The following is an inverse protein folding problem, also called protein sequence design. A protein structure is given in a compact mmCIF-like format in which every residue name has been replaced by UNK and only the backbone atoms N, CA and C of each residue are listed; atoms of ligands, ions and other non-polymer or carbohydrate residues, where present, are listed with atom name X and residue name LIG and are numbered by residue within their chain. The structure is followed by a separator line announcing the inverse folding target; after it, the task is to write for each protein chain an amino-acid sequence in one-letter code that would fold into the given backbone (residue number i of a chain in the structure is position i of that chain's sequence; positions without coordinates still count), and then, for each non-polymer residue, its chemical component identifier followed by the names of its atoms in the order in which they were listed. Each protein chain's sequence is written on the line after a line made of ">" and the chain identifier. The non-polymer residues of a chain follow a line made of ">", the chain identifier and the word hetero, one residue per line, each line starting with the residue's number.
data_IF_758771260190
#
_entry.id   IF_758771260190
#
_cell.length_a   1.000
_cell.length_b   1.000
_cell.length_c   1.000
_cell.angle_alpha   90.00
_cell.angle_beta   90.00
_cell.angle_gamma   90.00
#
_symmetry.space_group_name_H-M   'P 1'
#
loop_
_entity.id
_entity.type
_entity.pdbx_description
1 polymer ?
#
# COMPACT_ATOMS: atom_id res chain seq x y z
N UNK A 1 -26.74 71.16 -61.52
CA UNK A 1 -27.45 69.58 -61.62
C UNK A 1 -26.71 68.58 -61.20
N UNK A 2 -26.66 68.50 -59.83
CA UNK A 2 -26.04 67.34 -59.88
C UNK A 2 -26.73 66.26 -58.75
N UNK A 3 -26.73 64.93 -59.27
CA UNK A 3 -27.77 63.80 -58.69
C UNK A 3 -26.58 63.33 -57.49
N UNK A 4 -27.46 63.70 -56.63
CA UNK A 4 -26.63 62.55 -55.78
C UNK A 4 -27.18 60.97 -55.31
N UNK A 5 -26.44 60.22 -55.65
CA UNK A 5 -26.59 58.58 -55.70
C UNK A 5 -26.89 58.55 -54.44
N UNK A 6 -27.66 58.13 -53.33
CA UNK A 6 -27.78 57.41 -52.12
C UNK A 6 -27.61 55.94 -52.45
N UNK A 7 -26.27 55.59 -51.89
CA UNK A 7 -26.20 53.79 -51.45
C UNK A 7 -27.10 53.55 -50.01
N UNK A 8 -28.19 52.62 -50.72
CA UNK A 8 -28.25 51.96 -49.46
C UNK A 8 -27.47 50.70 -49.17
N UNK A 9 -27.09 51.13 -47.77
CA UNK A 9 -26.47 49.88 -46.63
C UNK A 9 -27.84 48.74 -46.43
N UNK A 10 -27.09 47.30 -47.16
CA UNK A 10 -28.62 46.55 -46.86
C UNK A 10 -27.48 45.57 -45.79
N UNK A 11 -28.60 45.49 -44.81
CA UNK A 11 -28.22 44.97 -43.53
C UNK A 11 -27.67 43.38 -43.65
N UNK A 12 -26.73 42.88 -43.25
CA UNK A 12 -26.26 41.35 -42.99
C UNK A 12 -26.91 40.79 -42.58
N UNK A 13 -27.66 39.87 -43.26
CA UNK A 13 -28.22 38.60 -42.96
C UNK A 13 -28.36 37.87 -42.10
N UNK A 14 -29.25 38.07 -40.34
CA UNK A 14 -28.41 36.72 -39.04
C UNK A 14 -28.63 35.61 -40.01
N UNK A 15 -27.02 35.18 -38.99
CA UNK A 15 -26.43 33.70 -39.16
C UNK A 15 -27.77 33.02 -38.96
N UNK A 16 -28.56 32.00 -39.59
CA UNK A 16 -29.61 31.10 -39.91
C UNK A 16 -28.68 29.68 -39.13
N UNK A 17 -29.22 30.00 -38.12
CA UNK A 17 -28.98 28.46 -36.88
C UNK A 17 -29.60 27.17 -37.75
N UNK A 18 -28.40 26.18 -38.13
CA UNK A 18 -28.77 25.12 -38.47
C UNK A 18 -29.30 23.95 -37.80
N UNK A 19 -30.79 23.78 -37.76
CA UNK A 19 -31.08 22.53 -37.34
C UNK A 19 -30.42 21.24 -37.43
N UNK A 20 -30.27 21.03 -36.31
CA UNK A 20 -29.18 19.71 -35.98
C UNK A 20 -30.43 18.63 -36.89
N UNK A 21 -29.79 17.85 -37.61
CA UNK A 21 -29.89 16.21 -38.33
C UNK A 21 -30.37 15.73 -36.93
N UNK A 22 -30.99 14.31 -37.48
CA UNK A 22 -31.92 13.40 -36.09
C UNK A 22 -30.49 12.29 -35.66
N UNK A 23 -29.11 12.63 -36.81
CA UNK A 23 -27.82 11.78 -37.00
C UNK A 23 -27.13 12.41 -36.01
N UNK A 24 -26.86 13.99 -36.30
CA UNK A 24 -26.24 14.77 -35.39
C UNK A 24 -26.41 14.42 -34.26
N UNK A 25 -27.75 14.80 -33.42
CA UNK A 25 -28.26 14.74 -32.28
C UNK A 25 -28.42 13.35 -31.65
N UNK A 26 -27.92 12.48 -32.29
CA UNK A 26 -28.16 11.50 -32.04
C UNK A 26 -26.41 10.72 -31.49
N UNK A 27 -25.35 11.63 -32.35
CA UNK A 27 -24.03 11.53 -32.36
C UNK A 27 -23.86 12.45 -30.91
N UNK A 28 -24.52 13.20 -30.72
CA UNK A 28 -23.89 14.63 -29.67
C UNK A 28 -24.99 13.58 -28.41
N UNK A 29 -25.64 13.19 -28.48
CA UNK A 29 -26.51 12.32 -27.01
C UNK A 29 -25.49 11.30 -26.71
N UNK A 30 -24.78 10.71 -27.73
CA UNK A 30 -23.65 8.85 -27.21
C UNK A 30 -22.81 9.98 -26.71
N UNK A 31 -22.13 11.41 -27.49
CA UNK A 31 -20.94 11.54 -26.78
C UNK A 31 -20.65 12.25 -25.28
N UNK A 32 -22.21 12.57 -25.42
CA UNK A 32 -22.57 13.15 -24.02
C UNK A 32 -22.28 12.07 -22.98
N UNK A 33 -23.04 10.98 -22.84
CA UNK A 33 -23.54 9.38 -22.52
C UNK A 33 -22.07 9.06 -21.97
N UNK A 34 -21.27 8.92 -23.25
CA UNK A 34 -19.63 8.42 -22.67
C UNK A 34 -19.18 9.67 -22.02
N UNK A 35 -19.16 10.89 -22.52
CA UNK A 35 -18.97 11.83 -21.35
C UNK A 35 -19.06 12.15 -19.98
N UNK A 36 -20.09 11.61 -19.34
CA UNK A 36 -21.10 11.50 -18.38
C UNK A 36 -20.12 10.07 -17.54
N UNK A 37 -20.26 9.08 -18.40
CA UNK A 37 -19.65 7.58 -17.83
C UNK A 37 -18.74 7.63 -17.68
N UNK A 38 -17.32 8.34 -18.24
CA UNK A 38 -15.78 8.73 -17.98
C UNK A 38 -16.15 9.71 -16.77
N UNK A 39 -16.70 10.78 -16.57
CA UNK A 39 -16.36 11.54 -15.28
C UNK A 39 -17.48 11.00 -14.15
N UNK A 40 -18.13 9.59 -14.17
CA UNK A 40 -18.10 8.97 -13.27
C UNK A 40 -17.16 7.98 -12.84
N UNK A 41 -16.65 7.32 -13.79
CA UNK A 41 -15.15 6.73 -13.30
C UNK A 41 -14.46 7.31 -12.57
N UNK A 42 -13.98 8.33 -13.59
CA UNK A 42 -12.58 8.71 -13.39
C UNK A 42 -13.64 10.03 -11.82
N UNK A 43 -14.22 10.64 -11.72
CA UNK A 43 -14.65 10.94 -10.36
C UNK A 43 -14.76 9.53 -9.15
N UNK A 44 -14.96 8.16 -9.34
CA UNK A 44 -15.21 7.25 -8.33
C UNK A 44 -13.88 6.99 -7.75
N UNK A 45 -12.51 6.90 -9.39
CA UNK A 45 -11.31 6.75 -8.94
C UNK A 45 -10.62 7.26 -7.98
N UNK A 46 -11.00 8.93 -7.99
CA UNK A 46 -10.01 9.74 -7.20
C UNK A 46 -10.95 9.70 -5.88
N UNK A 47 -12.08 9.49 -5.74
CA UNK A 47 -13.03 9.32 -4.81
C UNK A 47 -12.26 8.89 -3.81
N UNK A 48 -12.24 6.84 -4.71
CA UNK A 48 -11.16 5.88 -3.74
C UNK A 48 -9.91 5.87 -3.33
N UNK A 49 -9.50 6.62 -3.92
CA UNK A 49 -7.53 6.60 -3.92
C UNK A 49 -7.73 7.64 -2.76
N UNK A 50 -8.51 9.08 -2.98
CA UNK A 50 -8.71 9.95 -1.79
C UNK A 50 -8.49 9.32 -0.12
N UNK A 51 -9.99 8.84 -0.31
CA UNK A 51 -10.23 7.65 0.90
C UNK A 51 -8.86 6.89 1.78
N UNK A 52 -8.22 5.79 0.39
CA UNK A 52 -7.32 4.99 0.93
C UNK A 52 -6.26 6.29 1.84
N UNK A 53 -5.91 7.07 0.55
CA UNK A 53 -4.61 8.15 1.47
C UNK A 53 -5.06 8.42 2.51
N UNK A 54 -6.21 9.16 3.18
CA UNK A 54 -7.07 9.32 4.17
C UNK A 54 -6.69 8.27 5.44
N UNK A 55 -7.29 6.91 4.89
CA UNK A 55 -7.07 6.03 6.09
C UNK A 55 -5.61 6.11 6.34
N UNK A 56 -4.43 5.73 5.58
CA UNK A 56 -3.23 5.64 5.90
C UNK A 56 -2.75 6.93 6.73
N UNK A 57 -3.12 8.13 6.61
CA UNK A 57 -3.16 9.30 7.75
C UNK A 57 -3.31 8.84 8.78
N UNK A 58 -4.84 8.75 8.83
CA UNK A 58 -5.26 8.27 9.91
C UNK A 58 -4.82 7.18 10.77
N UNK A 59 -4.34 6.47 10.01
CA UNK A 59 -3.44 5.18 11.40
C UNK A 59 -2.30 5.54 11.57
N UNK A 60 -1.10 6.38 10.88
CA UNK A 60 0.11 6.93 11.02
C UNK A 60 -0.49 7.30 12.18
N UNK A 61 -1.45 8.12 12.05
CA UNK A 61 -1.88 9.57 13.72
C UNK A 61 -1.74 8.29 15.01
N UNK A 62 -3.05 7.06 14.40
CA UNK A 62 -3.18 6.64 15.60
C UNK A 62 -1.97 5.98 15.85
N UNK A 63 -1.13 5.22 15.10
CA UNK A 63 0.07 4.39 15.33
C UNK A 63 0.87 5.56 16.46
N UNK A 64 1.32 6.96 15.55
CA UNK A 64 2.15 7.91 16.67
C UNK A 64 1.17 7.97 18.00
N UNK A 65 0.34 8.17 18.08
CA UNK A 65 -0.45 8.03 19.98
C UNK A 65 0.01 7.46 20.52
N UNK A 66 0.07 6.06 20.26
CA UNK A 66 -0.05 5.00 20.72
C UNK A 66 1.15 4.70 20.86
N UNK A 67 2.61 5.39 20.59
CA UNK A 67 3.80 5.64 20.88
C UNK A 67 3.93 6.52 21.95
N UNK A 68 2.71 6.87 22.15
CA UNK A 68 2.66 8.11 23.71
C UNK A 68 2.41 7.28 24.53
N UNK A 69 1.82 6.29 24.23
CA UNK A 69 1.06 5.86 25.71
C UNK A 69 -1.11 6.11 25.53
N UNK A 70 -1.26 6.60 24.29
CA UNK A 70 -2.41 6.99 24.45
C UNK A 70 -3.14 6.31 23.68
N UNK A 71 -4.41 5.80 23.98
CA UNK A 71 -5.26 4.62 23.24
C UNK A 71 -6.08 5.31 22.30
N UNK A 72 -5.70 4.92 21.15
CA UNK A 72 -6.19 5.87 20.05
C UNK A 72 -6.33 4.46 18.87
N UNK A 73 -7.54 4.98 18.50
CA UNK A 73 -8.19 4.27 17.04
C UNK A 73 -7.68 5.22 15.94
N UNK A 74 -7.73 4.25 14.84
CA UNK A 74 -7.70 5.21 13.51
C UNK A 74 -9.02 6.18 12.98
N UNK A 75 -10.06 5.43 13.40
CA UNK A 75 -11.47 6.25 13.37
C UNK A 75 -12.37 5.48 14.45
N UNK A 76 -13.41 6.21 14.84
CA UNK A 76 -14.23 5.59 16.00
C UNK A 76 -14.66 4.48 15.70
N UNK A 77 -15.19 3.88 14.51
CA UNK A 77 -15.80 2.74 14.20
C UNK A 77 -14.15 1.43 13.78
N UNK A 78 -13.30 2.09 14.10
CA UNK A 78 -12.60 0.72 13.98
C UNK A 78 -12.81 -0.26 14.50
N UNK A 79 -12.76 -1.67 13.68
CA UNK A 79 -12.47 -3.06 14.60
C UNK A 79 -11.28 -3.80 14.80
N UNK A 80 -9.99 -2.75 14.26
CA UNK A 80 -8.63 -3.13 14.43
C UNK A 80 -8.30 -2.15 15.03
N UNK A 81 -6.85 -2.30 15.64
CA UNK A 81 -6.20 -1.80 16.44
C UNK A 81 -4.46 -1.87 15.66
N UNK A 82 -3.58 -0.36 15.50
CA UNK A 82 -2.44 -0.39 14.75
C UNK A 82 -1.51 -1.37 15.74
N UNK A 83 -0.47 -2.19 15.39
CA UNK A 83 0.32 -2.98 16.31
C UNK A 83 1.73 -2.81 16.23
N UNK A 84 2.29 -2.51 14.93
CA UNK A 84 3.76 -2.19 14.60
C UNK A 84 3.80 -0.72 13.12
N UNK A 85 4.88 -0.96 13.41
CA UNK A 85 5.48 0.27 11.96
C UNK A 85 6.51 -1.04 10.88
N UNK A 86 5.92 -1.48 10.21
CA UNK A 86 7.57 -2.28 9.03
C UNK A 86 8.03 -1.40 8.02
N UNK A 87 9.18 -1.68 7.93
CA UNK A 87 9.89 -0.29 7.00
C UNK A 87 11.01 -1.36 6.52
N UNK A 88 11.21 -0.83 5.37
CA UNK A 88 12.19 -1.41 4.61
C UNK A 88 13.22 -0.01 4.09
N UNK A 89 14.60 0.04 4.99
CA UNK A 89 15.11 1.36 4.21
C UNK A 89 16.05 1.48 2.83
N UNK A 90 16.59 1.09 2.80
CA UNK A 90 17.22 0.57 1.50
C UNK A 90 15.82 0.68 0.05
N UNK A 91 14.35 0.75 -0.04
CA UNK A 91 13.68 0.97 -1.09
C UNK A 91 13.05 1.59 -0.32
N UNK A 92 12.76 2.55 0.70
CA UNK A 92 12.10 3.12 1.62
C UNK A 92 10.67 3.03 1.58
N UNK A 93 10.25 1.98 2.01
CA UNK A 93 9.05 1.42 1.78
C UNK A 93 8.85 1.23 3.16
N UNK A 94 7.30 1.58 3.73
CA UNK A 94 7.09 1.26 5.19
C UNK A 94 5.49 1.02 5.01
N UNK A 95 5.00 0.64 6.40
CA UNK A 95 3.66 0.17 6.12
C UNK A 95 3.04 0.31 7.65
N UNK A 96 2.03 0.69 8.42
CA UNK A 96 1.56 0.33 9.45
C UNK A 96 0.84 -0.81 9.50
N UNK A 97 1.36 -2.31 10.72
CA UNK A 97 0.69 -3.53 10.87
C UNK A 97 -0.40 -3.21 11.40
N UNK A 98 -1.66 -4.25 11.32
CA UNK A 98 -2.94 -4.07 11.73
C UNK A 98 -2.77 -5.38 13.20
N UNK A 99 -3.54 -5.49 14.11
CA UNK A 99 -3.60 -6.43 14.97
C UNK A 99 -4.95 -7.65 13.94
N UNK A 100 -4.23 -8.54 13.94
CA UNK A 100 -5.20 -9.80 12.77
C UNK A 100 -4.94 -9.60 11.00
N UNK A 101 -5.47 -10.23 10.51
CA UNK A 101 -5.41 -10.35 9.02
C UNK A 101 -6.64 -11.07 8.47
N UNK A 102 -7.74 -10.09 9.42
CA UNK A 102 -9.27 -10.08 8.34
C UNK A 102 -9.34 -9.76 7.59
N UNK A 103 -10.12 -10.09 6.48
CA UNK A 103 -10.27 -9.24 5.16
C UNK A 103 -10.74 -7.80 5.06
N UNK A 104 -10.98 -7.35 6.22
CA UNK A 104 -10.89 -5.75 6.32
C UNK A 104 -10.36 -4.52 7.10
N UNK A 105 -9.15 -5.77 7.78
CA UNK A 105 -7.93 -5.29 8.06
C UNK A 105 -7.19 -5.17 6.98
N UNK A 106 -6.79 -6.25 6.31
CA UNK A 106 -6.00 -6.27 5.29
C UNK A 106 -6.20 -5.08 3.97
N UNK A 107 -7.19 -4.88 4.12
CA UNK A 107 -8.00 -3.94 3.01
C UNK A 107 -7.21 -2.29 3.24
N UNK A 108 -7.03 -1.92 4.33
CA UNK A 108 -6.35 -0.72 5.12
C UNK A 108 -4.54 -1.00 5.48
N UNK A 109 -4.34 -1.91 5.29
CA UNK A 109 -2.83 -2.47 5.69
C UNK A 109 -1.96 -4.17 6.10
N UNK A 110 -0.87 -4.14 6.39
CA UNK A 110 -0.90 -5.10 6.52
C UNK A 110 -1.43 -5.64 8.08
N UNK A 111 -1.29 -7.42 8.06
CA UNK A 111 -2.12 -7.80 9.11
C UNK A 111 -1.00 -8.62 9.90
N UNK A 112 -0.84 -8.50 11.31
CA UNK A 112 0.07 -9.66 11.95
C UNK A 112 -1.24 -10.64 12.52
N UNK A 113 -0.44 -11.68 11.90
CA UNK A 113 -0.99 -12.79 12.25
C UNK A 113 -1.03 -12.95 13.79
N UNK A 114 -2.30 -12.86 14.72
CA UNK A 114 -2.41 -12.66 16.37
C UNK A 114 -2.20 -14.10 17.23
N UNK A 115 -2.16 -15.15 16.00
CA UNK A 115 -2.04 -16.63 16.63
C UNK A 115 -0.56 -16.76 16.10
N UNK A 116 0.15 -16.00 15.97
CA UNK A 116 1.35 -15.98 15.51
C UNK A 116 2.39 -14.96 16.85
N UNK A 117 3.39 -15.71 17.41
CA UNK A 117 4.32 -14.27 18.51
C UNK A 117 4.63 -13.04 17.84
N UNK A 118 4.30 -12.24 18.51
CA UNK A 118 4.81 -10.47 18.59
C UNK A 118 6.39 -10.59 17.65
N UNK A 119 6.58 -10.01 16.97
CA UNK A 119 7.56 -9.17 16.21
C UNK A 119 8.69 -8.76 17.44
N UNK A 120 9.96 -9.54 17.24
CA UNK A 120 10.92 -10.07 18.23
C UNK A 120 10.68 -10.78 19.11
N UNK A 121 9.35 -11.74 19.89
CA UNK A 121 9.09 -12.99 20.36
C UNK A 121 10.16 -13.85 20.03
N UNK A 122 10.63 -15.15 20.73
CA UNK A 122 10.44 -16.27 20.87
C UNK A 122 9.35 -16.87 19.95
N UNK A 123 9.93 -17.14 18.69
CA UNK A 123 9.29 -18.11 17.63
C UNK A 123 9.50 -17.34 16.06
N UNK A 124 8.13 -17.30 15.05
CA UNK A 124 8.08 -16.73 13.72
C UNK A 124 6.65 -16.03 13.80
N UNK A 125 6.97 -14.63 13.76
CA UNK A 125 6.25 -13.76 13.83
C UNK A 125 5.72 -13.47 12.61
N UNK A 126 4.53 -13.58 11.97
CA UNK A 126 3.92 -13.79 10.80
C UNK A 126 3.12 -12.37 10.14
N UNK A 127 3.80 -11.66 9.23
CA UNK A 127 2.95 -10.35 9.01
C UNK A 127 2.30 -10.88 7.49
N UNK A 128 1.50 -10.77 6.90
CA UNK A 128 0.82 -10.58 5.39
C UNK A 128 -0.15 -9.83 5.20
N UNK A 129 0.14 -9.41 3.80
CA UNK A 129 -0.45 -8.08 3.00
C UNK A 129 -1.10 -8.63 1.86
N UNK A 130 -1.74 -7.80 0.97
CA UNK A 130 -1.52 -7.81 -0.80
C UNK A 130 -0.57 -7.51 -1.44
N UNK A 131 -0.41 -8.20 -2.46
CA UNK A 131 1.11 -8.31 -3.09
C UNK A 131 0.73 -6.93 -3.82
N UNK A 132 -0.24 -6.46 -4.29
CA UNK A 132 -1.13 -5.01 -5.46
C UNK A 132 -0.43 -3.95 -4.80
N UNK A 133 -0.60 -4.05 -3.00
CA UNK A 133 -0.78 -2.76 -2.29
C UNK A 133 0.44 -3.06 -1.33
N UNK A 134 0.16 -3.00 -0.06
CA UNK A 134 1.06 -2.95 1.30
C UNK A 134 2.06 -3.74 0.65
N UNK A 135 2.39 -5.21 0.37
CA UNK A 135 3.37 -5.75 0.06
C UNK A 135 3.95 -6.10 -1.40
N UNK A 136 3.52 -4.98 -1.81
CA UNK A 136 4.20 -4.73 -3.64
C UNK A 136 5.74 -4.58 -3.12
N UNK A 137 5.91 -4.25 -2.47
CA UNK A 137 7.56 -4.03 -2.89
C UNK A 137 8.52 -5.42 -2.19
N UNK A 138 7.77 -6.48 -1.72
CA UNK A 138 8.65 -7.58 -1.06
C UNK A 138 9.39 -8.30 -2.32
N UNK A 139 8.62 -7.88 -3.62
CA UNK A 139 9.47 -7.71 -4.92
C UNK A 139 11.04 -7.51 -5.54
N UNK A 140 11.05 -6.72 -4.33
CA UNK A 140 12.75 -5.68 -4.52
C UNK A 140 13.57 -5.94 -3.38
N UNK A 141 12.92 -6.43 -2.58
CA UNK A 141 13.95 -6.96 -1.23
C UNK A 141 14.84 -8.08 -1.80
N UNK A 142 16.15 -7.77 -1.52
CA UNK A 142 17.31 -8.83 -1.39
C UNK A 142 17.92 -9.46 -0.24
N UNK A 143 18.16 -10.65 0.08
CA UNK A 143 18.95 -11.22 1.06
C UNK A 143 20.36 -10.28 1.54
N UNK A 144 19.96 -10.34 2.73
CA UNK A 144 21.00 -9.29 3.37
C UNK A 144 19.90 -7.72 3.64
N UNK A 145 18.67 -7.63 3.10
CA UNK A 145 18.29 -6.13 3.46
C UNK A 145 17.90 -6.45 4.88
N UNK A 146 17.72 -4.99 5.39
CA UNK A 146 17.49 -4.46 6.85
C UNK A 146 15.99 -4.33 6.56
N UNK A 147 15.27 -4.97 7.59
CA UNK A 147 13.75 -4.97 7.69
C UNK A 147 13.75 -4.08 8.89
N UNK A 148 13.33 -3.24 9.64
CA UNK A 148 12.77 -2.55 10.57
C UNK A 148 11.35 -2.97 11.09
N UNK A 149 11.28 -3.22 12.54
CA UNK A 149 10.05 -3.40 12.74
C UNK A 149 9.68 -2.37 14.50
N UNK A 150 8.87 -1.45 14.42
CA UNK A 150 8.88 -0.85 15.35
C UNK A 150 7.31 -1.18 15.64
N UNK A 151 7.20 -1.61 17.18
CA UNK A 151 6.15 -1.90 17.76
C UNK A 151 5.38 -1.14 18.86
N UNK A 152 4.35 -1.52 18.81
CA UNK A 152 3.20 -0.05 19.32
C UNK A 152 3.40 -0.08 20.92
N UNK A 153 4.66 -0.86 21.51
CA UNK A 153 5.44 -0.41 23.09
C UNK A 153 6.83 0.48 22.89
N UNK A 154 6.72 0.83 21.42
CA UNK A 154 8.24 1.84 21.35
C UNK A 154 9.58 0.51 21.24
N UNK A 155 9.49 -0.23 20.84
CA UNK A 155 10.57 -1.30 20.60
C UNK A 155 10.88 -1.14 19.06
N UNK A 156 12.06 -1.15 19.01
CA UNK A 156 12.68 -1.17 17.46
C UNK A 156 13.50 -2.11 17.04
N UNK A 157 13.19 -2.95 16.30
CA UNK A 157 13.47 -4.37 16.35
C UNK A 157 14.14 -4.34 14.86
N UNK A 158 15.72 -4.81 14.74
CA UNK A 158 15.99 -4.83 13.27
C UNK A 158 16.03 -6.53 12.97
N UNK A 159 15.26 -6.59 11.36
CA UNK A 159 15.69 -8.27 11.07
C UNK A 159 16.42 -7.86 9.73
N UNK A 160 17.05 -9.27 9.76
CA UNK A 160 18.04 -9.36 8.24
C UNK A 160 16.72 -10.31 7.09
N UNK A 161 16.70 -10.19 6.00
CA UNK A 161 16.24 -10.73 4.89
C UNK A 161 17.14 -11.68 4.36
N UNK A 162 16.33 -12.88 4.54
CA UNK A 162 17.01 -14.21 3.59
C UNK A 162 16.70 -14.29 2.17
N UNK A 163 16.79 -15.58 1.84
CA UNK A 163 16.06 -15.65 0.62
C UNK A 163 14.53 -16.09 0.82
N UNK A 164 13.92 -15.21 -0.07
CA UNK A 164 12.35 -15.47 -0.64
C UNK A 164 12.39 -16.56 -1.35
N UNK A 165 10.99 -17.06 -0.90
CA UNK A 165 10.29 -18.22 -1.63
C UNK A 165 8.77 -18.40 -1.82
N UNK A 166 8.78 -19.62 -2.51
CA UNK A 166 7.23 -18.94 -3.05
C UNK A 166 6.70 -20.97 -2.47
N UNK A 167 5.52 -21.07 -1.90
CA UNK A 167 4.83 -22.51 -1.28
C UNK A 167 3.20 -22.51 -1.24
N UNK A 168 2.91 -23.24 -1.09
CA UNK A 168 1.15 -23.14 -1.16
C UNK A 168 0.62 -22.59 -0.39
N UNK A 169 -0.41 -21.82 0.01
CA UNK A 169 -0.58 -21.27 1.04
C UNK A 169 -1.40 -22.55 2.38
N UNK A 170 -1.46 -23.44 2.36
CA UNK A 170 -1.75 -24.43 2.90
C UNK A 170 -0.74 -25.51 3.65
N UNK A 171 0.52 -25.11 2.52
CA UNK A 171 2.03 -26.00 3.14
C UNK A 171 2.82 -24.73 2.92
N UNK A 172 2.93 -23.64 3.66
CA UNK A 172 3.78 -22.98 3.20
C UNK A 172 5.05 -22.91 4.02
N UNK A 173 5.20 -23.82 5.10
CA UNK A 173 6.78 -24.22 5.84
C UNK A 173 7.13 -22.79 6.91
N UNK A 174 5.66 -21.96 7.44
CA UNK A 174 6.06 -20.89 8.44
C UNK A 174 5.72 -22.23 9.38
N UNK A 175 6.69 -22.24 10.68
CA UNK A 175 6.38 -22.66 11.93
C UNK A 175 6.27 -21.13 12.61
N UNK A 176 5.19 -21.24 13.44
CA UNK A 176 5.18 -20.00 14.58
C UNK A 176 6.10 -20.23 15.93
N UNK A 177 6.69 -22.03 15.98
CA UNK A 177 7.19 -22.30 17.36
C UNK A 177 8.79 -22.63 16.76
N UNK A 178 9.62 -21.83 15.28
CA UNK A 178 10.59 -22.32 15.00
C UNK A 178 11.57 -21.48 16.61
N UNK A 179 12.44 -22.43 17.06
CA UNK A 179 13.09 -21.73 17.79
C UNK A 179 14.23 -20.30 17.46
N UNK A 180 14.32 -19.54 18.10
CA UNK A 180 15.10 -18.08 17.85
C UNK A 180 13.55 -17.30 17.66
N UNK A 181 14.47 -16.20 17.00
CA UNK A 181 13.22 -14.69 17.00
C UNK A 181 13.43 -14.16 15.38
N UNK A 182 12.41 -14.92 14.92
CA UNK A 182 11.98 -14.56 13.18
C UNK A 182 10.96 -14.15 12.92
N UNK A 183 10.57 -13.16 11.65
CA UNK A 183 9.97 -12.60 10.93
C UNK A 183 9.32 -13.25 9.44
N UNK A 184 8.43 -13.56 9.42
CA UNK A 184 7.79 -13.82 8.16
C UNK A 184 6.87 -13.08 7.32
N UNK A 185 7.65 -12.38 6.26
CA UNK A 185 6.27 -11.19 5.35
C UNK A 185 6.00 -12.31 4.49
N UNK A 186 4.32 -12.58 4.56
CA UNK A 186 3.68 -12.65 3.57
C UNK A 186 2.98 -12.69 2.59
N UNK A 187 2.89 -12.81 1.04
CA UNK A 187 1.61 -12.06 0.38
C UNK A 187 1.48 -13.57 -0.53
N UNK A 188 0.63 -13.12 -1.84
CA UNK A 188 0.37 -13.36 -2.78
C UNK A 188 1.32 -13.71 -3.98
N UNK A 189 1.49 -14.78 -4.68
CA UNK A 189 2.30 -15.07 -5.84
C UNK A 189 1.29 -15.21 -6.91
N UNK A 190 1.77 -14.97 -8.39
CA UNK A 190 2.87 -14.32 -8.86
C UNK A 190 2.67 -12.64 -8.47
N UNK A 191 3.50 -12.15 -8.48
CA UNK A 191 3.45 -10.31 -8.22
C UNK A 191 2.94 -10.30 -9.43
N UNK A 192 2.06 -9.03 -9.54
CA UNK A 192 1.14 -8.38 -11.16
C UNK A 192 0.34 -9.19 -11.64
N UNK A 193 -0.12 -10.46 -11.12
CA UNK A 193 -0.94 -11.38 -11.41
C UNK A 193 -2.37 -10.85 -11.11
N UNK A 194 -3.37 -10.81 -12.23
CA UNK A 194 -4.53 -10.21 -12.05
C UNK A 194 -5.39 -11.29 -11.16
N UNK A 195 -5.35 -12.35 -10.95
CA UNK A 195 -6.33 -13.43 -10.73
C UNK A 195 -5.69 -13.82 -9.43
N UNK A 196 -6.12 -14.59 -8.54
CA UNK A 196 -6.03 -14.77 -7.22
C UNK A 196 -5.15 -16.25 -7.65
N UNK A 197 -3.75 -16.89 -6.72
CA UNK A 197 -3.66 -17.59 -7.07
C UNK A 197 -3.37 -19.24 -5.81
N UNK A 198 -2.92 -20.64 -5.63
CA UNK A 198 -3.09 -20.78 -4.48
C UNK A 198 -1.49 -20.60 -3.29
N UNK A 199 -0.63 -20.02 -4.62
CA UNK A 199 0.95 -19.88 -3.92
C UNK A 199 0.87 -18.58 -3.13
N UNK A 200 2.01 -18.63 -2.40
CA UNK A 200 2.55 -17.56 -1.44
C UNK A 200 4.04 -17.03 -1.61
N UNK A 201 4.20 -15.88 -1.77
CA UNK A 201 5.56 -15.68 -1.59
C UNK A 201 5.62 -15.11 -0.11
N UNK A 202 6.85 -15.92 0.41
CA UNK A 202 6.97 -15.91 1.33
C UNK A 202 8.73 -15.00 2.11
N UNK A 203 8.88 -13.95 2.62
CA UNK A 203 9.99 -13.56 2.91
C UNK A 203 10.22 -13.99 4.19
N UNK A 204 11.47 -15.20 4.54
CA UNK A 204 12.09 -15.10 6.03
C UNK A 204 12.94 -14.28 6.37
N UNK A 205 12.91 -13.82 7.38
CA UNK A 205 13.54 -12.96 7.77
C UNK A 205 14.29 -13.26 9.98
N UNK A 206 15.52 -12.81 9.91
CA UNK A 206 16.04 -12.96 11.67
C UNK A 206 15.89 -12.06 12.39
N UNK A 207 15.68 -11.62 13.65
CA UNK A 207 16.34 -10.74 14.53
C UNK A 207 17.78 -10.26 14.33
N UNK A 208 18.54 -9.22 14.14
CA UNK A 208 19.58 -9.11 14.00
C UNK A 208 20.00 -8.70 15.77
N UNK A 209 20.93 -9.37 16.37
CA UNK A 209 21.34 -9.18 17.77
C UNK A 209 22.42 -8.13 17.83
N UNK A 210 22.32 -6.93 17.68
CA UNK A 210 23.02 -5.73 17.46
C UNK A 210 24.34 -5.81 18.35
N UNK A 211 24.21 -6.25 19.74
CA UNK A 211 25.22 -6.51 20.94
C UNK A 211 26.29 -7.83 19.90
N UNK A 212 25.34 -8.73 19.35
CA UNK A 212 26.66 -9.62 18.48
C UNK A 212 27.29 -9.37 17.50
N UNK A 213 26.67 -7.99 16.87
CA UNK A 213 27.30 -7.34 15.44
C UNK A 213 28.54 -6.70 15.48
N UNK A 214 28.34 -5.79 16.62
CA UNK A 214 29.49 -4.62 17.40
C UNK A 214 30.69 -5.59 17.42
N UNK A 215 30.35 -6.81 18.81
CA UNK A 215 31.37 -7.68 19.01
C UNK A 215 32.01 -8.00 17.82
N UNK A 216 31.20 -8.70 16.65
CA UNK A 216 31.82 -9.15 15.52
C UNK A 216 32.48 -7.96 14.46
N UNK A 217 32.33 -6.51 14.56
CA UNK A 217 33.22 -5.71 13.90
C UNK A 217 34.31 -5.40 15.10
N UNK A 218 33.95 -5.50 16.08
CA UNK A 218 35.52 -4.77 16.83
C UNK A 218 36.02 -5.77 16.70
N UNK A 219 36.45 -7.41 16.63
CA UNK A 219 37.44 -8.10 16.50
C UNK A 219 38.27 -8.23 14.99
N UNK A 220 37.10 -7.58 14.11
CA UNK A 220 38.00 -7.63 12.93
C UNK A 220 38.27 -6.28 12.47
N UNK A 221 38.53 -5.28 13.47
CA UNK A 221 39.52 -3.64 13.67
C UNK A 221 40.54 -4.22 14.47
N UNK A 222 40.84 -5.64 15.03
CA UNK A 222 42.23 -5.98 15.88
C UNK A 222 43.31 -6.04 14.57
N UNK A 223 44.49 -5.11 14.48
CA UNK A 223 45.24 -5.63 13.65
C UNK A 223 46.13 -6.69 14.25
N UNK A 224 46.36 -7.89 13.33
CA UNK A 224 47.05 -8.76 13.91
C UNK A 224 48.68 -8.12 14.57
N UNK A 225 49.09 -9.02 15.46
CA UNK A 225 50.44 -8.80 16.07
C UNK A 225 51.70 -9.04 14.64
#
# INVERSE_FOLDING_TARGET
>A
MMGGESTAFSPSSPLGKKAFTRLEKLALACIAALAVTGLTFLGNGLYMKAKAELAQILLKRAFAAELRGEDAKPWPWADFTTEAEVRAPRIGAEAIVLAGASGQALAFGPGWLTNTPQPGEEGTAVIAAHRDTHFRWLKDIKPGDLIEVTRRDGRVLTFRAGQGRVAPWDRNGIDPATPGRHLALATCWPFGAVTRGPLRYILDAELVDTAKQTALLDTKTLPSP
#
